data_IF_111409289044
#
_entry.id   IF_111409289044
#
_cell.length_a   1.000
_cell.length_b   1.000
_cell.length_c   1.000
_cell.angle_alpha   90.00
_cell.angle_beta   90.00
_cell.angle_gamma   90.00
#
_symmetry.space_group_name_H-M   'P 1'
#
loop_
_entity.id
_entity.type
_entity.pdbx_description
1 polymer ?
#
# COMPACT_ATOMS: atom_id res chain seq x y z
N UNK A 1 19.37 -20.93 5.63
CA UNK A 1 19.19 -21.93 5.41
C UNK A 1 17.79 -22.17 6.04
N UNK A 2 17.36 -21.27 7.55
CA UNK A 2 16.03 -21.92 7.87
C UNK A 2 15.02 -21.30 7.70
N UNK A 3 14.89 -20.38 6.48
CA UNK A 3 13.83 -19.72 5.56
C UNK A 3 12.97 -20.45 4.73
N UNK A 4 13.66 -21.65 4.16
CA UNK A 4 13.29 -22.84 3.25
C UNK A 4 12.14 -23.83 3.66
N UNK A 5 12.04 -23.84 5.28
CA UNK A 5 10.67 -24.24 5.46
C UNK A 5 9.33 -23.97 5.70
N UNK A 6 8.76 -22.77 5.71
CA UNK A 6 8.15 -22.24 5.90
C UNK A 6 6.76 -22.39 4.81
N UNK A 7 5.94 -22.98 4.76
CA UNK A 7 4.84 -24.06 3.71
C UNK A 7 4.22 -23.11 3.01
N UNK A 8 4.14 -22.04 3.11
CA UNK A 8 3.57 -20.96 2.20
C UNK A 8 4.55 -20.37 1.39
N UNK A 9 5.99 -20.17 1.94
CA UNK A 9 6.86 -20.38 0.74
C UNK A 9 7.46 -21.34 -0.26
N UNK A 10 7.61 -22.44 0.34
CA UNK A 10 7.46 -23.90 -0.30
C UNK A 10 6.11 -23.81 -0.97
N UNK A 11 5.16 -23.48 -0.68
CA UNK A 11 3.96 -23.73 -1.91
C UNK A 11 3.97 -22.61 -2.92
N UNK A 12 4.71 -21.51 -2.62
CA UNK A 12 4.70 -19.99 -3.70
C UNK A 12 6.01 -20.82 -4.67
N UNK A 13 6.63 -21.47 -4.11
CA UNK A 13 7.89 -21.74 -5.15
C UNK A 13 7.31 -22.84 -6.42
N UNK A 14 6.41 -23.36 -5.69
CA UNK A 14 5.65 -24.64 -6.98
C UNK A 14 4.34 -23.89 -7.74
N UNK A 15 4.39 -22.35 -8.29
CA UNK A 15 3.29 -21.67 -8.29
C UNK A 15 3.76 -21.23 -9.82
N UNK A 16 2.67 -21.12 -10.63
CA UNK A 16 3.07 -20.61 -12.00
C UNK A 16 2.71 -18.62 -11.81
N UNK A 17 3.14 -18.16 -11.58
CA UNK A 17 2.95 -16.44 -11.10
C UNK A 17 2.00 -15.92 -12.09
N UNK A 18 1.84 -16.11 -13.25
CA UNK A 18 1.40 -15.99 -14.40
C UNK A 18 -0.15 -16.33 -14.70
N UNK A 19 -0.58 -17.17 -13.80
CA UNK A 19 -1.87 -18.02 -13.38
C UNK A 19 -2.33 -18.42 -11.92
N UNK A 20 -1.33 -18.23 -11.10
CA UNK A 20 -1.53 -18.58 -9.98
C UNK A 20 -1.52 -17.07 -8.76
N UNK A 21 -0.99 -15.88 -9.32
CA UNK A 21 -0.85 -14.82 -9.09
C UNK A 21 -1.89 -14.82 -7.51
N UNK A 22 -3.08 -14.72 -7.56
CA UNK A 22 -4.19 -14.61 -6.55
C UNK A 22 -3.95 -15.58 -5.52
N UNK A 23 -3.54 -16.64 -5.24
CA UNK A 23 -2.55 -17.53 -4.52
C UNK A 23 -1.36 -17.36 -3.86
N UNK A 24 -0.51 -16.50 -4.86
CA UNK A 24 1.18 -15.98 -4.26
C UNK A 24 0.71 -14.67 -3.64
N UNK A 25 -0.03 -13.87 -3.73
CA UNK A 25 -0.33 -12.26 -3.33
C UNK A 25 -1.41 -12.99 -1.86
N UNK A 26 -2.51 -13.89 -1.86
CA UNK A 26 -2.30 -14.17 -0.51
C UNK A 26 -1.71 -14.89 0.20
N UNK A 27 -0.29 -15.64 -0.33
CA UNK A 27 0.40 -16.51 0.64
C UNK A 27 0.97 -15.24 1.33
N UNK A 28 1.12 -14.57 0.46
CA UNK A 28 2.67 -13.18 0.89
C UNK A 28 1.73 -12.46 1.86
N UNK A 29 0.58 -12.21 1.56
CA UNK A 29 0.15 -10.78 2.97
C UNK A 29 -0.72 -11.42 4.17
N UNK A 30 -1.46 -12.86 4.03
CA UNK A 30 -1.97 -13.41 4.67
C UNK A 30 -1.07 -14.03 5.87
N UNK A 31 0.23 -14.46 5.19
CA UNK A 31 0.82 -15.98 6.18
C UNK A 31 2.75 -15.15 6.05
N UNK A 32 3.25 -14.85 5.45
CA UNK A 32 4.52 -14.41 5.35
C UNK A 32 4.31 -12.93 5.67
N UNK A 33 4.18 -11.69 5.52
CA UNK A 33 4.54 -10.34 5.28
C UNK A 33 3.17 -9.57 5.63
N UNK A 34 2.36 -10.22 6.57
CA UNK A 34 0.96 -9.51 6.86
C UNK A 34 1.74 -7.97 6.82
N UNK A 35 2.46 -7.55 7.83
CA UNK A 35 2.66 -6.60 8.45
C UNK A 35 3.10 -5.84 7.55
N UNK A 36 3.85 -6.12 6.55
CA UNK A 36 5.22 -5.20 5.78
C UNK A 36 4.45 -5.08 4.42
N UNK A 37 3.02 -6.02 4.25
CA UNK A 37 2.48 -6.09 3.25
C UNK A 37 1.55 -4.47 3.29
N UNK A 38 1.27 -4.30 4.49
CA UNK A 38 0.08 -3.36 5.05
C UNK A 38 0.95 -2.32 4.94
N UNK A 39 1.95 -1.99 5.47
CA UNK A 39 3.22 -0.80 5.41
C UNK A 39 3.44 -0.16 4.70
N UNK A 40 3.65 -1.29 3.54
CA UNK A 40 3.88 -1.08 1.87
C UNK A 40 2.98 -0.44 1.47
N UNK A 41 2.11 -0.77 1.41
CA UNK A 41 0.52 -0.60 0.62
C UNK A 41 0.53 0.85 1.42
N UNK A 42 0.42 1.20 2.65
CA UNK A 42 0.22 2.60 2.69
C UNK A 42 1.45 3.47 2.12
N UNK A 43 2.42 3.03 2.29
CA UNK A 43 3.40 3.68 1.83
C UNK A 43 3.53 3.76 0.22
N UNK A 44 2.75 3.15 -0.85
CA UNK A 44 2.90 3.04 -1.77
C UNK A 44 1.46 4.38 -2.14
N UNK A 45 0.24 4.06 -1.23
CA UNK A 45 -0.32 5.44 -1.30
C UNK A 45 0.49 6.57 -1.24
N UNK A 46 0.92 6.88 0.19
CA UNK A 46 1.82 7.88 0.34
C UNK A 46 2.11 8.65 -0.17
N UNK A 47 3.35 7.34 -1.27
CA UNK A 47 3.48 7.89 -2.71
C UNK A 47 3.18 8.99 -3.89
N UNK A 48 1.91 8.51 -3.55
CA UNK A 48 0.79 8.84 -5.00
C UNK A 48 0.80 10.35 -4.88
N UNK A 49 0.45 10.94 -3.52
CA UNK A 49 0.25 12.25 -3.27
C UNK A 49 1.21 13.30 -3.44
N UNK A 50 2.23 12.74 -3.83
CA UNK A 50 3.54 13.65 -4.05
C UNK A 50 3.33 14.33 -6.04
N UNK A 51 2.32 13.35 -6.50
CA UNK A 51 1.99 13.84 -7.80
C UNK A 51 0.56 14.82 -7.49
N UNK A 52 1.30 16.01 -8.15
CA UNK A 52 0.11 17.57 -7.61
C UNK A 52 -1.46 16.82 -8.65
N UNK A 53 -1.56 16.08 -10.11
CA UNK A 53 -3.21 16.23 -10.19
C UNK A 53 -3.47 14.78 -9.21
N UNK A 54 -2.93 13.82 -9.12
CA UNK A 54 -3.70 13.03 -7.79
C UNK A 54 -4.27 13.52 -6.62
N UNK A 55 -2.90 14.43 -6.02
CA UNK A 55 -3.18 15.41 -4.88
C UNK A 55 -4.08 16.58 -4.88
N UNK A 56 -4.50 16.86 -6.03
CA UNK A 56 -5.48 18.32 -6.17
C UNK A 56 -6.71 17.37 -6.58
N UNK A 57 -6.94 16.12 -6.99
CA UNK A 57 -7.82 15.44 -7.25
C UNK A 57 -8.90 15.07 -5.99
N UNK A 58 -7.86 14.30 -4.68
CA UNK A 58 -7.74 14.19 -3.07
C UNK A 58 -8.21 14.70 -2.70
N UNK A 59 -7.43 16.21 -2.91
CA UNK A 59 -7.75 17.21 -1.98
C UNK A 59 -9.54 17.82 -2.25
N UNK A 60 -9.88 17.70 -3.45
CA UNK A 60 -11.25 17.96 -3.96
C UNK A 60 -12.22 17.50 -3.40
N UNK A 61 -11.65 15.94 -3.47
CA UNK A 61 -12.86 15.28 -2.74
C UNK A 61 -13.61 15.24 -1.11
N UNK A 62 -12.85 16.22 -0.40
CA UNK A 62 -12.49 16.18 0.90
C UNK A 62 -12.46 15.44 2.05
N UNK A 63 -12.22 13.98 1.28
CA UNK A 63 -12.19 12.29 2.28
C UNK A 63 -11.16 12.91 2.97
N UNK A 64 -10.25 13.01 2.78
CA UNK A 64 -8.57 13.08 3.32
C UNK A 64 -8.74 14.33 3.93
N UNK A 65 -9.49 15.26 4.00
CA UNK A 65 -9.52 16.61 4.66
C UNK A 65 -10.38 16.64 6.01
N UNK A 66 -11.50 15.55 6.02
CA UNK A 66 -12.53 16.03 6.81
C UNK A 66 -13.27 14.06 7.81
N UNK A 67 -12.60 13.35 6.64
CA UNK A 67 -12.24 12.11 7.35
C UNK A 67 -11.20 11.53 6.94
N UNK A 68 -10.38 11.69 7.22
CA UNK A 68 -8.72 11.11 6.98
C UNK A 68 -8.99 9.75 7.57
N UNK A 69 -9.34 9.60 8.47
CA UNK A 69 -9.09 7.59 9.57
C UNK A 69 -10.54 7.36 8.77
N UNK A 70 -11.32 7.86 8.21
CA UNK A 70 -12.12 6.49 7.83
C UNK A 70 -12.03 6.25 5.99
N UNK A 71 -11.33 7.27 5.13
CA UNK A 71 -11.00 6.46 4.23
C UNK A 71 -9.72 6.15 4.21
N UNK A 72 -8.58 6.04 4.94
CA UNK A 72 -8.00 4.91 5.33
C UNK A 72 -8.33 3.61 5.51
N UNK A 73 -9.67 3.61 6.20
CA UNK A 73 -10.54 1.94 7.12
C UNK A 73 -10.96 1.97 5.36
N UNK A 74 -11.64 2.68 4.99
CA UNK A 74 -12.41 2.35 3.83
C UNK A 74 -11.20 1.51 2.77
N UNK A 75 -10.22 2.33 2.40
CA UNK A 75 -9.05 1.77 1.76
C UNK A 75 -8.30 0.67 2.09
N UNK A 76 -7.83 0.10 3.47
CA UNK A 76 -7.78 -1.01 4.23
C UNK A 76 -8.68 -2.10 3.86
N UNK A 77 -9.79 -1.74 4.15
CA UNK A 77 -11.21 -3.01 3.94
C UNK A 77 -11.04 -3.63 2.75
N UNK A 78 -11.09 -2.33 1.36
CA UNK A 78 -11.80 -3.53 -0.11
C UNK A 78 -10.20 -3.54 -0.27
N UNK A 79 -9.14 -3.16 -0.01
CA UNK A 79 -7.44 -3.85 -0.33
C UNK A 79 -7.56 -5.40 0.25
N UNK A 80 -7.89 -4.86 1.67
CA UNK A 80 -7.88 -6.51 2.23
C UNK A 80 -8.60 -7.13 2.14
N UNK A 81 -10.03 -7.25 1.38
CA UNK A 81 -10.97 -8.00 0.57
C UNK A 81 -10.56 -8.82 -0.49
N UNK A 82 -9.70 -8.02 -1.39
CA UNK A 82 -9.28 -8.38 -2.16
C UNK A 82 -8.54 -9.25 -2.44
N UNK A 83 -7.17 -8.99 -1.67
CA UNK A 83 -6.41 -9.69 -1.46
C UNK A 83 -6.58 -11.32 -0.62
N UNK A 84 -7.46 -10.70 0.49
CA UNK A 84 -7.87 -12.40 1.23
C UNK A 84 -8.59 -12.99 0.28
N UNK A 85 -9.80 -13.02 -0.73
CA UNK A 85 -10.98 -13.80 -1.17
C UNK A 85 -10.62 -14.04 -2.72
N UNK A 86 -9.72 -12.97 -3.14
CA UNK A 86 -9.14 -12.92 -4.58
C UNK A 86 -10.42 -12.34 -5.62
N UNK A 87 -10.43 -12.15 -6.69
CA UNK A 87 -10.98 -11.06 -7.79
C UNK A 87 -12.70 -11.66 -7.87
N UNK A 88 -12.81 -13.27 -7.94
CA UNK A 88 -13.74 -13.63 -8.66
C UNK A 88 -14.85 -14.22 -7.67
N UNK A 89 -14.41 -14.35 -6.18
CA UNK A 89 -15.61 -14.38 -5.31
C UNK A 89 -16.33 -13.63 -4.81
N UNK A 90 -18.17 -13.84 -4.31
CA UNK A 90 -18.71 -13.02 -4.03
C UNK A 90 -17.74 -11.66 -2.96
N UNK A 91 -16.94 -12.26 -2.32
CA UNK A 91 -16.77 -10.83 -1.78
C UNK A 91 -15.65 -9.62 -2.29
N UNK A 92 -14.87 -10.39 -3.02
CA UNK A 92 -14.05 -9.84 -3.98
C UNK A 92 -14.26 -9.21 -5.33
N UNK A 93 -15.75 -9.63 -5.57
CA UNK A 93 -16.31 -8.54 -6.69
C UNK A 93 -16.94 -7.70 -6.00
N UNK A 94 -17.90 -7.91 -4.89
CA UNK A 94 -17.95 -6.51 -4.40
C UNK A 94 -17.39 -5.62 -4.25
N UNK A 95 -16.10 -6.33 -3.21
CA UNK A 95 -15.29 -4.95 -2.81
C UNK A 95 -14.57 -4.38 -4.09
N UNK A 96 -14.27 -5.44 -5.36
CA UNK A 96 -13.56 -4.52 -6.75
C UNK A 96 -14.61 -3.66 -7.23
N UNK A 97 -16.13 -4.27 -7.03
CA UNK A 97 -17.07 -2.99 -8.47
C UNK A 97 -17.42 -2.25 -6.93
N UNK A 98 -16.93 -2.34 -5.85
CA UNK A 98 -16.90 -0.55 -5.00
C UNK A 98 -16.11 0.49 -5.37
N UNK A 99 -14.83 0.32 -5.38
CA UNK A 99 -14.02 0.50 -5.47
C UNK A 99 -13.81 1.06 -7.27
N UNK A 100 -14.25 0.24 -8.03
CA UNK A 100 -14.30 0.80 -9.57
C UNK A 100 -15.81 2.10 -9.89
N UNK A 101 -16.55 1.97 -8.95
CA UNK A 101 -18.01 2.62 -8.71
C UNK A 101 -17.63 4.28 -8.37
N UNK A 102 -16.40 4.07 -7.19
CA UNK A 102 -15.79 5.45 -6.45
C UNK A 102 -14.93 5.81 -7.36
N UNK A 103 -14.11 5.28 -8.66
CA UNK A 103 -12.76 5.74 -9.26
C UNK A 103 -13.72 6.48 -10.27
N UNK A 104 -14.55 5.95 -11.17
CA UNK A 104 -15.50 5.98 -12.42
C UNK A 104 -16.50 7.27 -11.94
N UNK A 105 -16.48 8.05 -10.59
CA UNK A 105 -17.49 8.87 -10.53
C UNK A 105 -16.69 10.36 -10.79
N UNK A 106 -14.97 10.09 -10.93
CA UNK A 106 -14.08 11.02 -11.41
C UNK A 106 -13.31 10.31 -12.44
N UNK A 107 -13.04 11.71 -13.05
CA UNK A 107 -12.05 11.81 -14.38
C UNK A 107 -11.02 11.89 -13.93
N UNK A 108 -10.39 10.64 -14.39
CA UNK A 108 -9.21 10.12 -13.51
C UNK A 108 -8.18 9.74 -14.88
N UNK A 109 -6.62 10.87 -15.23
CA UNK A 109 -6.37 10.48 -16.55
C UNK A 109 -5.10 8.93 -16.59
N UNK A 110 -5.84 8.36 -17.12
CA UNK A 110 -4.97 6.98 -17.47
C UNK A 110 -3.24 6.50 -17.11
N UNK A 111 -2.52 7.51 -17.28
CA UNK A 111 -1.20 7.48 -17.08
C UNK A 111 -0.82 7.66 -15.02
N UNK A 112 -2.06 8.44 -14.57
CA UNK A 112 -2.07 8.28 -12.95
C UNK A 112 -2.48 7.40 -12.94
N UNK A 113 -3.62 6.17 -13.27
CA UNK A 113 -4.27 5.18 -12.85
C UNK A 113 -2.96 4.04 -12.78
N UNK A 114 -2.44 4.18 -13.94
CA UNK A 114 -1.35 2.85 -14.07
C UNK A 114 -0.28 3.66 -13.51
N UNK A 115 0.06 4.99 -13.10
CA UNK A 115 1.39 5.31 -12.13
C UNK A 115 1.11 4.63 -10.15
N UNK A 116 -0.51 5.07 -10.06
CA UNK A 116 -0.84 4.51 -8.80
C UNK A 116 -0.90 2.93 -8.66
N UNK A 117 -1.46 1.93 -9.48
CA UNK A 117 -1.16 0.90 -9.82
C UNK A 117 0.38 0.48 -9.55
N UNK A 118 1.30 0.66 -10.93
CA UNK A 118 2.88 0.42 -10.29
C UNK A 118 3.14 0.55 -8.88
N UNK A 119 2.88 1.72 -8.19
CA UNK A 119 3.35 1.80 -6.76
C UNK A 119 3.26 0.77 -5.86
N UNK A 120 1.72 0.10 -5.81
CA UNK A 120 1.54 -1.36 -5.47
C UNK A 120 2.20 -2.61 -5.74
N UNK A 121 2.46 -2.24 -6.74
CA UNK A 121 4.10 -3.74 -7.25
C UNK A 121 5.44 -3.46 -6.69
N UNK A 122 5.91 -2.27 -7.34
CA UNK A 122 7.28 -1.82 -6.38
C UNK A 122 7.31 -0.76 -5.23
N UNK A 123 6.47 -0.55 -4.90
CA UNK A 123 7.20 -0.20 -3.37
C UNK A 123 6.88 -0.92 -2.52
N UNK A 124 6.16 -1.86 -2.13
CA UNK A 124 6.29 -3.35 -1.26
C UNK A 124 7.43 -4.07 -1.78
N UNK A 125 7.95 -4.08 -2.91
CA UNK A 125 9.17 -5.06 -3.22
C UNK A 125 10.27 -4.41 -2.74
N UNK A 126 10.54 -3.01 -2.82
CA UNK A 126 11.63 -2.14 -2.26
C UNK A 126 11.75 -2.11 -0.82
N UNK A 127 9.87 -2.01 0.02
CA UNK A 127 10.42 -2.29 1.28
C UNK A 127 11.07 -3.69 1.77
N UNK A 128 9.90 -5.08 1.11
CA UNK A 128 10.96 -5.89 1.56
C UNK A 128 12.24 -6.36 1.47
N UNK A 129 12.57 -6.17 0.72
CA UNK A 129 14.39 -5.74 0.47
C UNK A 129 14.67 -5.18 0.88
N UNK A 130 14.53 -3.79 1.89
CA UNK A 130 14.74 -2.84 3.03
C UNK A 130 14.60 -3.24 4.22
N UNK A 131 13.65 -4.00 4.98
CA UNK A 131 12.72 -4.13 5.44
C UNK A 131 12.19 -5.50 6.19
N UNK A 132 11.50 -6.17 4.95
CA UNK A 132 11.35 -7.52 5.03
C UNK A 132 12.02 -8.58 6.13
N UNK A 133 11.70 -9.45 6.40
CA UNK A 133 12.19 -10.64 7.64
C UNK A 133 13.06 -11.27 6.18
N UNK A 134 12.81 -11.28 4.97
CA UNK A 134 13.33 -11.65 4.33
C UNK A 134 13.31 -11.16 2.74
N UNK A 135 14.34 -11.21 1.51
CA UNK A 135 13.90 -10.62 0.59
C UNK A 135 12.29 -11.27 -0.28
N UNK A 136 11.75 -10.99 -1.01
CA UNK A 136 10.56 -11.52 -1.91
C UNK A 136 11.43 -12.37 -3.19
N UNK A 137 10.80 -13.52 -3.43
CA UNK A 137 11.89 -14.48 -4.33
C UNK A 137 11.05 -13.77 -5.62
N UNK A 138 11.86 -14.60 -7.01
CA UNK A 138 11.13 -14.17 -7.88
C UNK A 138 9.67 -14.60 -8.53
N UNK A 139 9.26 -15.08 -8.09
CA UNK A 139 7.92 -15.79 -8.26
C UNK A 139 6.92 -15.26 -7.51
N UNK A 140 6.85 -14.63 -5.96
CA UNK A 140 6.18 -13.55 -5.46
C UNK A 140 6.28 -11.99 -6.35
N UNK A 141 7.57 -11.76 -6.89
CA UNK A 141 7.34 -9.85 -7.52
C UNK A 141 6.59 -10.88 -8.80
N UNK A 142 6.52 -11.68 -9.46
CA UNK A 142 5.59 -11.81 -10.46
C UNK A 142 4.59 -11.32 -10.41
N UNK A 143 4.38 -12.54 -9.12
CA UNK A 143 3.27 -12.40 -8.44
C UNK A 143 2.58 -11.16 -8.52
N UNK A 144 3.23 -10.71 -7.73
CA UNK A 144 2.59 -8.85 -7.50
C UNK A 144 2.33 -8.62 -8.71
N UNK A 145 3.21 -8.96 -9.68
CA UNK A 145 3.12 -7.92 -10.74
C UNK A 145 1.83 -8.40 -11.98
N UNK A 146 1.52 -9.77 -12.26
CA UNK A 146 0.45 -10.16 -12.38
C UNK A 146 -1.16 -10.11 -11.84
N UNK A 147 -0.27 -10.15 -10.58
CA UNK A 147 -1.52 -9.56 -9.69
C UNK A 147 -2.40 -8.14 -9.77
N UNK A 148 -1.37 -7.16 -9.73
CA UNK A 148 -1.77 -5.79 -10.46
C UNK A 148 -1.96 -5.38 -11.57
N UNK A 149 -1.64 -5.98 -12.52
CA UNK A 149 -1.92 -6.06 -14.47
C UNK A 149 -3.40 -6.33 -14.24
N UNK A 150 -3.66 -7.64 -13.33
CA UNK A 150 -5.06 -8.20 -13.58
C UNK A 150 -6.56 -7.18 -12.83
N UNK A 151 -5.84 -6.49 -11.81
CA UNK A 151 -6.54 -5.46 -11.27
C UNK A 151 -6.47 -4.14 -12.45
N UNK A 152 -5.54 -3.66 -12.67
CA UNK A 152 -5.50 -2.43 -14.00
C UNK A 152 -6.38 -2.82 -14.70
N UNK A 153 -6.26 -4.61 -15.68
CA UNK A 153 -7.62 -4.68 -16.41
C UNK A 153 -8.90 -4.62 -16.10
N UNK A 154 -9.28 -4.96 -14.59
CA UNK A 154 -10.38 -5.41 -14.07
C UNK A 154 -11.05 -3.19 -13.52
N UNK A 155 -10.14 -2.62 -13.70
CA UNK A 155 -10.25 -1.12 -14.11
C UNK A 155 -10.44 -0.59 -15.06
N UNK A 156 -10.12 -1.02 -16.21
CA UNK A 156 -9.80 -0.87 -17.40
C UNK A 156 -8.77 0.55 -17.78
N UNK A 157 -7.93 0.08 -16.91
CA UNK A 157 -6.45 1.18 -17.14
C UNK A 157 -6.08 0.22 -18.65
N UNK A 158 -5.42 1.47 -19.05
CA UNK A 158 -5.15 1.31 -20.52
C UNK A 158 -3.56 1.07 -20.65
N UNK A 159 -3.14 0.63 -21.73
CA UNK A 159 -1.61 0.28 -22.12
C UNK A 159 -0.76 -0.14 -20.98
N UNK A 160 -1.78 -1.10 -19.99
CA UNK A 160 -0.99 -2.24 -19.16
C UNK A 160 0.69 -2.48 -19.86
N UNK A 161 1.57 -2.49 -19.35
CA UNK A 161 2.32 -2.71 -19.49
C UNK A 161 2.81 -4.93 -19.44
N UNK A 162 3.47 -5.29 -20.32
CA UNK A 162 3.90 -6.34 -20.31
C UNK A 162 4.58 -7.03 -19.61
N UNK A 163 5.86 -6.52 -19.54
CA UNK A 163 6.98 -6.85 -19.09
C UNK A 163 7.06 -5.83 -17.56
N UNK A 164 7.52 -6.77 -16.55
CA UNK A 164 7.89 -6.18 -15.29
C UNK A 164 8.81 -5.33 -15.46
N UNK A 165 10.11 -5.68 -16.05
CA UNK A 165 11.18 -4.30 -15.84
C UNK A 165 10.50 -2.64 -17.04
N UNK A 166 9.64 -3.07 -17.90
CA UNK A 166 9.14 -2.23 -18.68
C UNK A 166 8.64 -1.31 -17.85
N UNK A 167 7.55 -2.09 -16.83
CA UNK A 167 6.78 -1.33 -15.99
C UNK A 167 7.17 -0.51 -14.54
N UNK A 168 8.34 -1.45 -14.87
CA UNK A 168 8.96 -0.88 -13.32
C UNK A 168 9.70 1.00 -13.73
N UNK A 169 10.35 0.38 -15.07
CA UNK A 169 11.01 1.99 -15.32
C UNK A 169 9.93 2.68 -16.09
N UNK A 170 8.61 2.85 -16.24
CA UNK A 170 7.53 3.46 -16.51
C UNK A 170 7.57 4.04 -15.10
N UNK A 171 7.44 3.34 -13.92
CA UNK A 171 7.49 3.79 -12.32
C UNK A 171 8.51 5.43 -11.92
N UNK A 172 9.66 4.60 -12.41
CA UNK A 172 10.49 5.50 -12.25
C UNK A 172 10.88 7.21 -12.87
N UNK A 173 10.44 6.83 -14.23
CA UNK A 173 9.97 7.55 -14.63
C UNK A 173 9.11 8.99 -14.81
N UNK A 174 7.83 7.91 -14.65
CA UNK A 174 6.12 9.02 -14.12
C UNK A 174 6.71 10.29 -12.91
N UNK A 175 7.92 9.63 -11.61
CA UNK A 175 8.08 9.84 -10.68
C UNK A 175 9.24 11.12 -10.61
N UNK A 176 10.01 10.90 -11.63
CA UNK A 176 11.32 12.18 -11.96
C UNK A 176 10.24 13.04 -12.64
N UNK A 177 9.25 12.71 -13.68
CA UNK A 177 8.91 13.88 -14.33
C UNK A 177 7.59 14.59 -13.70
N UNK A 178 7.23 13.84 -12.90
CA UNK A 178 5.48 14.10 -12.22
C UNK A 178 5.60 14.47 -10.80
N UNK A 179 6.84 14.27 -9.55
CA UNK A 179 6.36 14.92 -8.39
C UNK A 179 6.83 16.39 -8.39
N UNK A 180 6.31 17.16 -7.77
CA UNK A 180 6.25 18.28 -7.52
C UNK A 180 5.45 18.55 -6.69
N UNK A 181 6.61 19.53 -5.81
CA UNK A 181 5.19 20.60 -4.70
C UNK A 181 3.87 21.22 -4.96
N UNK A 182 3.21 20.78 -4.38
CA UNK A 182 1.70 21.39 -4.18
C UNK A 182 1.35 21.65 -3.02
N UNK A 183 0.42 22.81 -2.49
CA UNK A 183 -0.40 22.88 -1.56
C UNK A 183 -1.21 21.57 -1.34
N UNK A 184 -1.81 20.96 -1.91
CA UNK A 184 -2.49 19.57 -1.84
C UNK A 184 -1.89 18.98 -1.49
N UNK A 185 -0.56 18.08 -1.91
CA UNK A 185 -0.23 17.36 -1.73
C UNK A 185 0.53 17.34 -0.04
N UNK A 186 0.89 18.61 0.15
CA UNK A 186 1.46 18.52 1.53
C UNK A 186 0.32 18.95 2.41
N UNK A 187 -0.81 18.83 2.26
CA UNK A 187 -2.00 19.19 3.08
C UNK A 187 -2.36 17.90 3.73
N UNK A 188 -2.79 17.04 2.29
CA UNK A 188 -2.64 15.71 2.47
C UNK A 188 -2.02 15.01 3.64
N UNK A 189 -0.89 14.67 2.84
CA UNK A 189 0.53 13.96 3.61
C UNK A 189 0.37 14.65 4.99
N UNK A 190 0.29 15.58 5.42
CA UNK A 190 0.39 16.02 6.95
C UNK A 190 -1.05 15.47 7.78
N UNK A 191 -2.03 15.73 7.06
CA UNK A 191 -3.13 14.78 7.99
C UNK A 191 -2.93 13.26 8.18
N UNK A 192 -2.21 12.68 6.65
CA UNK A 192 -2.44 11.78 6.91
C UNK A 192 -1.05 11.16 8.27
N UNK A 193 -0.10 12.17 8.14
CA UNK A 193 0.79 11.87 9.06
C UNK A 193 -0.17 12.20 10.48
N UNK A 194 -0.41 12.36 10.71
CA UNK A 194 -1.27 13.27 11.91
C UNK A 194 -2.19 12.38 12.25
N UNK A 195 -2.98 11.84 11.06
CA UNK A 195 -3.60 10.29 11.76
C UNK A 195 -2.55 9.51 12.03
N UNK A 196 -1.62 8.66 11.57
CA UNK A 196 -0.95 7.63 12.05
C UNK A 196 -0.45 8.32 13.87
N UNK A 197 0.10 9.44 13.34
CA UNK A 197 0.91 9.39 15.04
C UNK A 197 -0.71 9.47 16.00
N UNK A 198 -1.63 9.98 15.26
CA UNK A 198 -2.60 9.70 16.60
C UNK A 198 -3.03 8.39 16.71
N UNK A 199 -2.83 7.74 16.33
CA UNK A 199 -2.78 5.98 16.64
C UNK A 199 -2.04 6.13 18.13
N UNK A 200 -1.07 6.46 18.47
CA UNK A 200 0.18 6.82 19.37
C UNK A 200 0.59 7.71 20.68
N UNK A 201 -0.01 8.56 19.78
CA UNK A 201 0.81 9.57 20.58
C UNK A 201 -0.60 10.91 20.85
N UNK A 202 -0.81 11.39 21.84
CA UNK A 202 -1.59 12.48 22.12
C UNK A 202 -1.48 13.87 21.34
N UNK A 203 -2.23 14.29 21.06
CA UNK A 203 -2.30 15.88 20.04
C UNK A 203 -0.97 16.54 20.20
N UNK A 204 -0.47 17.28 21.68
CA UNK A 204 0.70 17.84 21.74
C UNK A 204 1.90 16.89 21.48
N UNK A 205 2.16 15.73 21.47
CA UNK A 205 3.47 14.98 21.34
C UNK A 205 3.73 14.49 19.46
N UNK A 206 2.62 14.82 18.81
CA UNK A 206 2.60 14.55 17.50
C UNK A 206 3.84 15.13 16.75
N UNK A 207 4.03 16.58 16.74
CA UNK A 207 5.18 17.18 16.42
C UNK A 207 6.64 16.84 16.28
N UNK A 208 7.10 15.74 17.36
CA UNK A 208 8.22 15.16 18.08
C UNK A 208 8.19 13.60 17.21
N UNK A 209 6.84 13.25 16.64
CA UNK A 209 6.81 12.00 16.13
C UNK A 209 7.10 11.97 14.76
N UNK A 210 6.83 13.52 14.39
CA UNK A 210 6.79 13.46 12.53
C UNK A 210 8.37 13.26 12.07
N UNK A 211 9.73 13.42 12.75
CA UNK A 211 10.49 12.92 12.08
C UNK A 211 10.93 11.61 11.97
N UNK A 212 10.30 11.15 12.28
CA UNK A 212 10.06 9.39 12.22
C UNK A 212 9.47 8.53 10.94
N UNK A 213 8.79 9.31 10.70
CA UNK A 213 7.83 9.36 9.76
C UNK A 213 8.53 10.04 8.66
N UNK A 214 8.78 11.62 8.68
CA UNK A 214 9.75 11.14 7.36
C UNK A 214 11.11 10.32 7.42
N UNK A 215 11.95 10.16 8.13
CA UNK A 215 12.74 8.56 7.96
C UNK A 215 11.95 7.92 7.15
N UNK A 216 11.32 7.50 6.83
CA UNK A 216 10.49 6.36 5.95
C UNK A 216 10.05 6.88 4.13
N UNK A 217 10.31 8.67 4.61
CA UNK A 217 10.11 9.01 2.84
C UNK A 217 11.18 9.13 2.59
N UNK A 218 11.42 9.02 1.20
CA UNK A 218 12.98 9.38 0.21
C UNK A 218 12.93 10.77 0.01
N UNK A 219 14.04 11.19 -0.62
CA UNK A 219 14.18 12.75 -0.64
C UNK A 219 13.10 13.33 -1.93
N UNK A 220 12.91 12.77 -2.94
CA UNK A 220 11.29 13.17 -3.64
C UNK A 220 10.26 13.41 -3.35
N UNK A 221 9.70 12.74 -2.39
CA UNK A 221 8.75 12.90 -1.48
C UNK A 221 8.84 14.12 -0.38
N UNK A 222 9.80 14.13 -0.08
CA UNK A 222 9.95 15.11 0.99
C UNK A 222 9.96 16.24 0.12
N UNK A 223 10.59 16.68 -0.84
CA UNK A 223 10.80 17.62 -1.55
C UNK A 223 9.03 17.90 -2.42
N UNK A 224 8.49 17.29 -2.60
CA UNK A 224 6.95 17.05 -3.22
C UNK A 224 5.99 17.74 -1.97
N UNK A 225 6.51 17.08 -1.12
CA UNK A 225 5.47 17.83 0.10
C UNK A 225 5.69 18.76 1.19
N UNK A 226 7.09 19.43 0.74
CA UNK A 226 7.90 20.31 1.90
C UNK A 226 7.51 20.48 2.79
N UNK A 227 8.28 18.90 2.93
CA UNK A 227 8.70 18.46 4.73
C UNK A 227 10.20 18.55 4.89
N UNK A 228 10.86 18.75 6.02
CA UNK A 228 12.42 18.98 6.53
C UNK A 228 12.90 17.88 5.96
N UNK A 229 14.48 17.69 5.76
CA UNK A 229 14.91 16.17 5.89
C UNK A 229 15.11 15.85 7.54
N UNK A 230 14.89 14.85 8.10
CA UNK A 230 14.87 14.34 9.33
C UNK A 230 16.62 13.99 9.22
N UNK A 231 16.90 14.69 10.94
CA UNK A 231 17.97 14.44 11.09
C UNK A 231 18.46 12.59 11.10
N UNK A 232 19.83 12.51 10.74
CA UNK A 232 20.62 11.57 10.12
C UNK A 232 20.59 10.51 11.36
N UNK A 233 20.26 10.53 12.90
CA UNK A 233 20.19 9.83 13.84
C UNK A 233 18.38 9.02 14.00
N UNK A 234 17.99 10.19 13.37
CA UNK A 234 16.63 9.88 13.07
C UNK A 234 16.09 8.39 12.13
N UNK A 235 16.88 8.62 10.96
CA UNK A 235 16.82 7.82 9.91
C UNK A 235 17.49 6.18 10.49
N UNK A 236 18.51 6.69 10.91
CA UNK A 236 19.58 5.55 11.46
C UNK A 236 18.72 4.54 12.75
N UNK A 237 18.23 5.26 13.67
CA UNK A 237 17.18 4.73 14.42
C UNK A 237 15.97 3.98 13.99
N UNK A 238 15.01 4.35 13.05
CA UNK A 238 14.06 3.92 12.05
C UNK A 238 14.65 3.01 11.24
N UNK A 239 15.17 2.76 10.79
CA UNK A 239 16.33 1.64 10.05
C UNK A 239 16.40 0.54 10.74
N UNK A 240 17.37 0.58 12.29
CA UNK A 240 17.87 -0.62 12.99
C UNK A 240 16.33 -1.09 13.63
N UNK A 241 15.39 -0.41 13.81
CA UNK A 241 14.17 -0.59 14.79
C UNK A 241 13.35 -1.17 13.81
N UNK A 242 12.94 -1.28 12.56
CA UNK A 242 12.45 -2.01 11.33
C UNK A 242 13.51 -3.19 11.40
N UNK A 243 14.70 -3.32 10.95
CA UNK A 243 15.62 -4.44 10.65
C UNK A 243 15.97 -5.09 11.78
N UNK A 244 15.68 -4.86 13.12
CA UNK A 244 15.62 -5.37 14.50
C UNK A 244 14.24 -6.36 14.51
N UNK A 245 13.20 -5.61 13.66
CA UNK A 245 11.92 -6.16 14.06
C UNK A 245 12.29 -7.38 12.71
N UNK A 246 13.10 -7.15 12.04
CA UNK A 246 12.66 -7.92 11.11
C UNK A 246 13.35 -9.47 10.60
N UNK A 247 14.30 -9.36 12.06
CA UNK A 247 15.54 -9.94 12.36
C UNK A 247 14.60 -11.03 13.51
N UNK A 248 13.93 -10.24 14.98
CA UNK A 248 12.91 -10.96 15.10
C UNK A 248 11.83 -11.85 14.82
N UNK A 249 11.48 -11.37 13.58
CA UNK A 249 10.23 -12.12 13.32
C UNK A 249 10.79 -13.10 12.30
N UNK A 250 12.16 -13.40 11.95
CA UNK A 250 12.85 -14.23 11.35
C UNK A 250 13.03 -15.81 12.38
N UNK A 251 12.97 -15.46 13.36
CA UNK A 251 12.93 -16.32 14.31
C UNK A 251 11.54 -16.68 15.09
N UNK A 252 10.57 -15.99 14.78
CA UNK A 252 9.39 -16.67 14.79
C UNK A 252 8.80 -18.26 14.35
N UNK A 253 8.18 -18.91 14.61
CA UNK A 253 7.59 -19.92 13.54
C UNK A 253 6.70 -19.43 12.81
N UNK A 254 6.47 -20.15 11.78
CA UNK A 254 5.41 -19.61 10.44
C UNK A 254 3.94 -19.52 11.26
N UNK A 255 3.14 -18.86 10.78
CA UNK A 255 2.14 -19.00 10.51
C UNK A 255 1.31 -20.35 10.39
N UNK A 256 0.42 -20.61 11.25
CA UNK A 256 -0.64 -21.37 10.90
C UNK A 256 -1.80 -21.31 10.93
N UNK A 257 -2.37 -20.13 10.64
CA UNK A 257 -3.61 -19.31 10.54
C UNK A 257 -3.32 -18.06 9.71
N UNK A 258 -4.22 -18.14 8.71
CA UNK A 258 -4.22 -16.60 8.10
C UNK A 258 -4.38 -15.66 8.41
N UNK A 259 -3.53 -14.03 8.62
CA UNK A 259 -3.97 -12.82 9.51
C UNK A 259 -4.80 -11.85 7.96
N UNK A 260 -6.31 -12.41 8.90
CA UNK A 260 -7.11 -11.44 7.71
C UNK A 260 -7.24 -9.79 8.23
N UNK A 261 -7.11 -8.96 7.49
CA UNK A 261 -7.01 -7.50 8.28
C UNK A 261 -8.84 -7.08 7.38
N UNK A 262 -9.33 -7.61 6.82
CA UNK A 262 -10.55 -7.37 6.46
C UNK A 262 -11.12 -7.49 7.65
N UNK A 263 -11.37 -8.61 8.60
CA UNK A 263 -11.99 -9.29 9.59
C UNK A 263 -11.52 -8.64 11.20
N UNK A 264 -10.48 -7.68 11.08
CA UNK A 264 -9.78 -6.96 11.95
C UNK A 264 -10.82 -5.67 12.04
N UNK A 265 -10.83 -5.26 13.76
CA UNK A 265 -11.39 -4.33 14.10
C UNK A 265 -10.95 -2.85 13.32
N UNK A 266 -11.90 -2.11 12.64
CA UNK A 266 -11.42 -0.81 12.06
C UNK A 266 -12.16 0.30 13.14
N UNK A 267 -11.05 1.42 13.23
CA UNK A 267 -11.23 2.60 13.95
C UNK A 267 -12.79 3.09 13.48
N UNK A 268 -12.75 3.21 12.16
CA UNK A 268 -14.41 3.64 11.78
C UNK A 268 -15.71 3.03 11.99
N UNK A 269 -15.23 1.82 12.08
CA UNK A 269 -16.40 0.80 11.75
C UNK A 269 -16.39 -0.02 13.33
N UNK A 270 -16.15 0.87 14.48
CA UNK A 270 -16.46 -0.11 15.61
C UNK A 270 -17.43 -0.93 15.82
N UNK A 271 -18.56 -1.34 15.42
CA UNK A 271 -19.95 -2.14 15.10
C UNK A 271 -19.82 -3.15 13.89
N UNK A 272 -18.33 -3.18 13.06
CA UNK A 272 -18.15 -3.93 12.51
C UNK A 272 -19.10 -2.83 10.85
N UNK A 273 -19.09 -3.43 9.60
CA UNK A 273 -19.17 -3.20 8.40
C UNK A 273 -19.45 -3.79 7.12
N UNK A 274 -20.51 -3.43 6.38
CA UNK A 274 -20.65 -4.09 5.12
C UNK A 274 -20.48 -3.76 4.59
N UNK A 275 -19.58 -4.35 3.64
CA UNK A 275 -18.68 -4.47 2.20
C UNK A 275 -19.32 -3.50 1.26
N UNK A 276 -20.65 -3.59 0.96
CA UNK A 276 -20.99 -2.44 0.04
C UNK A 276 -21.44 -1.14 0.38
N UNK A 277 -21.30 -0.88 2.08
CA UNK A 277 -21.33 0.83 2.41
C UNK A 277 -20.20 1.29 2.45
N UNK A 278 -18.54 0.23 2.42
CA UNK A 278 -17.29 0.94 2.98
C UNK A 278 -17.48 2.11 1.26
N UNK A 279 -16.32 3.08 1.77
CA UNK A 279 -16.38 4.10 0.90
C UNK A 279 -16.98 5.04 0.66
N UNK A 280 -17.12 5.96 0.63
CA UNK A 280 -17.70 7.74 0.09
C UNK A 280 -18.96 6.97 -0.48
N UNK A 281 -20.06 7.96 -0.04
CA UNK A 281 -21.53 7.73 -0.27
C UNK A 281 -21.39 8.62 -1.66
N UNK A 282 -21.86 7.85 -2.84
CA UNK A 282 -22.05 8.44 -3.49
C UNK A 282 -23.34 8.90 -4.14
N UNK A 283 -23.37 10.63 -3.81
CA UNK A 283 -25.20 11.22 -4.12
C UNK A 283 -25.76 10.73 -5.70
#
# INVERSE_FOLDING_TARGET
>A
MRHTKHKALQEVLTLDPRKDYERIVYLLACYEFPFDVARSGEMALFRTFAVPGIANLLHHTGEFTHRTQKRYDDTDLILSTIFENGFDTKAGRTAFSRMNKMHGHYIIPNHEMLYVLSTFIYVPIRWMERFGWRPLTEQEKLGLFYYMREAGRRMNIKELPNDYHEFEQFSLDYERDNFAYSGAAHKIADLNIDMFLGWFLPKFLRPLGRPFIYALLDEPMLKSFGFPRPPKIIVDLVTVALKLRAKLVSFLPERKKPLLRSKGSKRSYPLGHKLDEVGTKLS
#
